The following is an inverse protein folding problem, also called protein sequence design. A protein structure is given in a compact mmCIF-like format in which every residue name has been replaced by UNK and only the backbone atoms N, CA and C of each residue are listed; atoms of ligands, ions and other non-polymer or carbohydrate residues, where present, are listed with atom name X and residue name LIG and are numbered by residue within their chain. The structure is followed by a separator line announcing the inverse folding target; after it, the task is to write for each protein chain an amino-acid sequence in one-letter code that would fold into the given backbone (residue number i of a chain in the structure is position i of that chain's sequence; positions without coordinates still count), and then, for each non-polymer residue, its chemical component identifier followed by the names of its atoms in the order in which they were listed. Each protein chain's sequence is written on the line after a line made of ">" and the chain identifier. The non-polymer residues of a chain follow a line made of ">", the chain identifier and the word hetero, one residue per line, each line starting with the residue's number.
data_IF_806222941246
#
_entry.id   IF_806222941246
#
_cell.length_a   1.000
_cell.length_b   1.000
_cell.length_c   1.000
_cell.angle_alpha   90.00
_cell.angle_beta   90.00
_cell.angle_gamma   90.00
#
_symmetry.space_group_name_H-M   'P 1'
#
loop_
_entity.id
_entity.type
_entity.pdbx_description
1 polymer ?
#
# COMPACT_ATOMS: atom_id res chain seq x y z
N UNK A 1 36.42 -3.97 4.32
CA UNK A 1 35.02 -3.49 4.20
C UNK A 1 34.97 -2.30 4.94
N UNK A 2 34.86 -0.70 4.70
CA UNK A 2 34.16 0.06 5.50
C UNK A 2 32.69 -0.28 6.21
N UNK A 3 32.80 0.22 7.91
CA UNK A 3 31.35 -0.15 8.08
C UNK A 3 30.40 0.72 7.49
N UNK A 4 29.37 -0.40 7.14
CA UNK A 4 28.24 0.50 6.61
C UNK A 4 27.92 1.67 7.44
N UNK A 5 27.92 2.36 7.10
CA UNK A 5 26.90 3.58 7.70
C UNK A 5 25.51 3.43 8.66
N UNK A 6 25.30 3.49 9.20
CA UNK A 6 24.24 3.86 10.13
C UNK A 6 22.91 4.30 9.49
N UNK A 7 21.62 3.42 9.21
CA UNK A 7 20.61 3.61 8.49
C UNK A 7 19.97 4.59 9.49
N UNK A 8 19.29 6.04 8.76
CA UNK A 8 18.90 7.24 10.12
C UNK A 8 17.66 7.33 9.21
N UNK A 9 16.37 7.27 9.79
CA UNK A 9 15.24 8.07 9.35
C UNK A 9 15.20 9.30 9.94
N UNK A 10 14.74 10.21 9.24
CA UNK A 10 14.77 11.86 9.49
C UNK A 10 13.16 11.90 8.93
N UNK A 11 11.88 12.07 10.07
CA UNK A 11 10.75 12.58 9.92
C UNK A 11 11.07 13.43 9.71
N UNK A 12 9.98 13.88 9.00
CA UNK A 12 9.63 15.24 7.86
C UNK A 12 8.07 15.40 8.54
N UNK A 13 7.84 16.53 9.62
CA UNK A 13 6.86 16.65 10.51
C UNK A 13 6.22 18.19 10.16
N UNK A 14 4.82 18.07 9.17
CA UNK A 14 3.86 19.61 9.36
C UNK A 14 3.55 20.00 11.16
N UNK A 15 3.59 21.17 11.13
CA UNK A 15 2.91 21.61 12.66
C UNK A 15 0.85 22.04 12.54
N UNK A 16 0.74 21.82 11.41
CA UNK A 16 -0.39 22.06 11.44
C UNK A 16 -1.24 20.94 10.48
N UNK A 17 -2.58 20.45 10.14
CA UNK A 17 -3.36 19.39 9.57
C UNK A 17 -3.25 20.32 8.05
N UNK A 18 -3.10 19.74 6.83
CA UNK A 18 -2.91 20.01 5.80
C UNK A 18 -4.48 19.95 5.15
N UNK A 19 -5.24 20.76 4.86
CA UNK A 19 -6.37 21.30 3.97
C UNK A 19 -6.09 20.81 2.77
N UNK A 20 -7.30 20.25 1.52
CA UNK A 20 -7.16 19.78 0.15
C UNK A 20 -7.27 21.07 -0.49
N UNK A 21 -8.27 22.31 -0.05
CA UNK A 21 -8.57 23.43 -0.43
C UNK A 21 -7.14 24.40 -0.20
N UNK A 22 -6.20 24.36 0.81
CA UNK A 22 -5.27 25.20 0.82
C UNK A 22 -3.95 24.80 0.14
N UNK A 23 -4.18 23.52 -1.13
CA UNK A 23 -3.32 23.34 -1.82
C UNK A 23 -3.10 23.93 -3.17
N UNK A 24 -3.72 24.99 -3.08
CA UNK A 24 -3.99 24.80 -4.75
C UNK A 24 -2.66 25.86 -5.06
N UNK A 25 -2.27 25.74 -6.99
CA UNK A 25 -0.89 25.94 -6.66
C UNK A 25 0.41 25.87 -6.49
N UNK A 26 0.11 24.83 -5.49
CA UNK A 26 1.58 24.04 -4.83
C UNK A 26 1.64 22.92 -5.02
N UNK A 27 2.93 22.41 -5.23
CA UNK A 27 3.03 21.25 -5.38
C UNK A 27 3.69 20.14 -3.96
N UNK A 28 3.32 18.85 -4.02
CA UNK A 28 3.93 18.10 -2.88
C UNK A 28 5.44 18.64 -2.56
N UNK A 29 6.59 18.58 -3.94
CA UNK A 29 7.63 19.20 -4.00
C UNK A 29 7.77 20.75 -3.24
N UNK A 30 6.94 21.24 -3.32
CA UNK A 30 7.04 22.34 -2.63
C UNK A 30 6.55 22.62 -0.68
N UNK A 31 6.01 21.60 -0.50
CA UNK A 31 5.86 21.04 0.73
C UNK A 31 7.31 20.56 1.64
N UNK A 32 7.44 19.84 0.77
CA UNK A 32 8.78 18.76 1.27
C UNK A 32 9.94 19.92 1.51
N UNK A 33 10.18 20.66 0.28
CA UNK A 33 11.27 21.93 0.49
C UNK A 33 10.91 22.93 1.71
N UNK A 34 9.72 22.79 2.03
CA UNK A 34 9.29 23.64 3.11
C UNK A 34 9.78 22.78 4.64
N UNK A 35 9.64 21.10 4.75
CA UNK A 35 9.53 20.52 5.45
C UNK A 35 11.24 19.96 5.89
N UNK A 36 12.11 20.31 4.75
CA UNK A 36 13.80 19.86 4.99
C UNK A 36 14.51 21.21 5.51
N UNK A 37 13.31 22.52 4.78
CA UNK A 37 14.33 23.58 5.38
C UNK A 37 13.96 23.89 7.09
N UNK A 38 12.54 23.49 7.25
CA UNK A 38 12.58 23.68 9.17
C UNK A 38 12.95 22.50 9.34
N UNK A 39 13.23 21.39 9.29
CA UNK A 39 14.14 20.69 9.70
C UNK A 39 15.48 20.48 9.69
N UNK A 40 16.28 21.50 9.01
CA UNK A 40 17.37 21.61 9.08
C UNK A 40 18.21 20.69 8.11
N UNK A 41 17.43 19.47 7.11
CA UNK A 41 17.97 18.64 6.90
C UNK A 41 18.24 18.48 5.34
N UNK A 42 19.14 18.67 4.57
CA UNK A 42 19.93 18.87 3.41
C UNK A 42 19.49 17.29 2.61
N UNK A 43 19.32 17.48 1.88
CA UNK A 43 18.52 16.14 1.07
C UNK A 43 20.59 15.68 0.50
N UNK A 44 21.07 14.18 0.51
CA UNK A 44 22.25 14.04 -0.11
C UNK A 44 22.25 13.03 -1.03
N UNK A 45 23.19 13.19 -2.09
CA UNK A 45 22.84 11.54 -3.00
C UNK A 45 22.78 10.49 -2.25
N UNK A 46 21.96 9.47 -2.91
CA UNK A 46 21.18 8.50 -2.35
C UNK A 46 20.29 8.19 -1.52
N UNK A 47 19.85 9.29 -1.04
CA UNK A 47 19.07 9.62 0.02
C UNK A 47 17.61 9.21 -0.16
N UNK A 48 16.94 8.56 0.55
CA UNK A 48 15.35 7.97 -0.18
C UNK A 48 14.48 8.27 0.82
N UNK A 49 13.47 9.65 -0.23
CA UNK A 49 12.49 10.13 0.63
C UNK A 49 11.00 9.26 0.56
N UNK A 50 10.71 9.21 1.22
CA UNK A 50 8.83 8.23 1.27
C UNK A 50 8.32 9.65 1.64
N UNK A 51 7.10 9.16 0.77
CA UNK A 51 5.95 10.40 0.88
C UNK A 51 4.51 9.34 0.91
N UNK A 52 3.88 10.01 1.96
CA UNK A 52 2.48 9.56 2.02
C UNK A 52 1.82 9.35 0.84
N UNK A 53 1.04 8.80 0.11
CA UNK A 53 -0.09 8.89 -0.97
C UNK A 53 -1.24 9.98 -0.64
N UNK A 54 -1.26 9.88 0.46
CA UNK A 54 -2.34 11.07 1.01
C UNK A 54 -1.99 12.32 0.48
N UNK A 55 -0.72 12.64 1.23
CA UNK A 55 -0.49 13.68 1.04
C UNK A 55 -0.50 14.39 -0.59
N UNK A 56 0.77 13.57 -1.24
CA UNK A 56 0.89 13.38 -2.65
C UNK A 56 -0.83 14.05 -3.16
N UNK A 57 -1.67 13.40 -3.07
CA UNK A 57 -2.94 13.38 -3.82
C UNK A 57 -3.64 14.83 -2.88
N UNK A 58 -3.01 15.50 -2.04
CA UNK A 58 -3.73 16.42 -1.70
C UNK A 58 -3.23 17.58 -2.55
N UNK A 59 -1.99 17.42 -2.88
CA UNK A 59 -1.44 18.75 -4.38
C UNK A 59 -1.38 18.01 -5.17
N UNK A 60 -2.16 16.89 -5.87
CA UNK A 60 -1.95 16.17 -7.43
C UNK A 60 -3.58 17.02 -7.48
N UNK A 61 -4.15 17.51 -8.76
CA UNK A 61 -4.97 18.37 -9.28
C UNK A 61 -5.95 17.05 -9.69
N UNK A 62 -7.11 16.59 -8.88
CA UNK A 62 -8.17 16.06 -9.55
C UNK A 62 -8.06 14.78 -8.52
N UNK A 63 -7.17 14.91 -7.64
CA UNK A 63 -7.07 13.63 -7.05
C UNK A 63 -7.66 13.87 -5.40
N UNK A 64 -8.22 15.09 -5.23
CA UNK A 64 -9.28 15.59 -3.91
C UNK A 64 -10.85 15.77 -4.85
N UNK A 65 -11.73 15.25 -4.28
CA UNK A 65 -13.18 15.20 -4.84
C UNK A 65 -13.95 15.90 -3.35
N UNK A 66 -14.75 16.85 -3.63
CA UNK A 66 -16.04 16.92 -3.22
C UNK A 66 -17.17 15.88 -3.39
N UNK A 67 -17.15 14.97 -1.76
CA UNK A 67 -18.43 13.70 -1.98
C UNK A 67 -19.71 14.47 -2.93
N UNK A 68 -20.04 15.37 -2.76
CA UNK A 68 -21.37 16.12 -3.09
C UNK A 68 -21.62 16.28 -4.82
N UNK A 69 -20.05 16.52 -5.04
CA UNK A 69 -20.44 17.01 -6.40
C UNK A 69 -20.22 15.56 -7.32
N UNK A 70 -19.98 14.57 -6.59
CA UNK A 70 -20.31 13.24 -7.42
C UNK A 70 -21.84 13.03 -7.87
N UNK A 71 -21.84 12.64 -9.14
CA UNK A 71 -23.20 12.63 -9.71
C UNK A 71 -23.11 10.62 -9.94
N UNK A 72 -23.90 9.89 -9.26
CA UNK A 72 -23.89 8.52 -9.58
C UNK A 72 -24.60 7.84 -10.58
N UNK A 73 -24.20 7.64 -11.35
CA UNK A 73 -24.53 6.32 -12.86
C UNK A 73 -25.60 5.48 -11.60
N UNK A 74 -26.65 5.53 -12.62
CA UNK A 74 -27.17 3.64 -12.48
C UNK A 74 -27.07 2.55 -12.07
N UNK A 75 -25.64 2.48 -12.39
CA UNK A 75 -25.17 1.32 -12.09
C UNK A 75 -24.73 1.26 -10.55
N UNK A 76 -23.74 2.80 -10.27
CA UNK A 76 -23.69 2.74 -9.15
C UNK A 76 -24.81 2.92 -7.89
N UNK A 77 -26.00 3.71 -8.24
CA UNK A 77 -27.37 3.82 -7.73
C UNK A 77 -27.86 1.82 -7.25
N UNK A 78 -27.92 1.30 -8.63
CA UNK A 78 -28.08 0.19 -8.24
C UNK A 78 -27.22 -1.04 -7.34
N UNK A 79 -25.98 -1.12 -7.65
CA UNK A 79 -24.98 -1.34 -6.63
C UNK A 79 -24.68 -0.60 -5.21
N UNK A 80 -25.50 0.76 -4.86
CA UNK A 80 -25.67 1.20 -3.74
C UNK A 80 -26.54 0.55 -2.99
N UNK A 81 -27.89 0.41 -3.41
CA UNK A 81 -28.87 -0.56 -2.85
C UNK A 81 -28.69 -1.97 -2.52
N UNK A 82 -27.69 -2.95 -3.27
CA UNK A 82 -27.45 -3.75 -3.10
C UNK A 82 -26.88 -4.14 -2.22
N UNK A 83 -25.27 -3.29 -1.90
CA UNK A 83 -24.30 -3.58 -0.98
C UNK A 83 -24.78 -2.49 0.55
N UNK A 84 -25.77 -1.85 0.31
CA UNK A 84 -26.36 -0.70 1.59
C UNK A 84 -24.77 0.06 1.98
N UNK A 85 -24.30 1.11 0.35
CA UNK A 85 -23.57 1.56 0.41
C UNK A 85 -24.02 3.29 -0.39
N UNK A 86 -23.13 4.29 -0.17
CA UNK A 86 -23.62 5.52 -0.20
C UNK A 86 -22.64 5.10 -2.24
N UNK A 87 -23.92 5.54 -2.98
CA UNK A 87 -24.21 5.91 -4.58
C UNK A 87 -22.22 5.96 -5.10
N UNK A 88 -22.33 7.33 -4.15
CA UNK A 88 -21.45 8.42 -4.99
C UNK A 88 -19.94 7.72 -4.87
N UNK A 89 -19.72 6.82 -3.06
CA UNK A 89 -18.27 6.46 -3.41
C UNK A 89 -18.04 5.22 -3.91
N UNK A 90 -19.27 4.13 -4.34
CA UNK A 90 -19.28 3.49 -5.36
C UNK A 90 -19.08 3.37 -6.75
N UNK A 91 -19.40 5.03 -7.19
CA UNK A 91 -19.16 6.01 -8.69
C UNK A 91 -17.49 5.61 -8.60
N UNK A 92 -16.88 6.23 -7.45
CA UNK A 92 -15.52 6.48 -7.69
C UNK A 92 -15.03 5.80 -7.83
N UNK A 93 -15.45 3.84 -6.48
CA UNK A 93 -14.40 3.11 -6.84
C UNK A 93 -14.73 2.40 -8.43
N UNK A 94 -15.66 2.37 -9.01
CA UNK A 94 -16.52 1.98 -10.23
C UNK A 94 -15.40 2.27 -11.13
N UNK A 95 -14.71 3.69 -11.40
CA UNK A 95 -14.01 5.21 -12.05
C UNK A 95 -12.41 4.29 -11.91
N UNK A 96 -11.67 4.23 -10.71
CA UNK A 96 -10.38 4.29 -9.90
C UNK A 96 -10.46 2.63 -11.00
N UNK A 97 -10.95 1.53 -11.16
CA UNK A 97 -10.54 0.64 -11.53
C UNK A 97 -11.84 -0.63 -11.62
N UNK A 98 -11.42 -1.83 -11.73
CA UNK A 98 -12.32 -3.18 -11.54
C UNK A 98 -12.06 -3.62 -10.45
N UNK A 99 -13.33 -3.76 -9.96
CA UNK A 99 -13.40 -4.68 -8.40
C UNK A 99 -13.05 -6.15 -8.93
N UNK A 100 -12.31 -6.17 -8.00
CA UNK A 100 -11.34 -7.77 -8.02
C UNK A 100 -12.20 -8.61 -7.12
N UNK A 101 -12.59 -8.16 -5.64
CA UNK A 101 -12.79 -8.97 -4.38
C UNK A 101 -14.34 -7.82 -4.12
N UNK A 102 -15.26 -8.40 -3.27
CA UNK A 102 -16.19 -7.89 -2.16
C UNK A 102 -15.83 -8.66 -1.12
N UNK A 103 -15.33 -8.26 -0.01
CA UNK A 103 -15.75 -8.36 1.19
C UNK A 103 -16.68 -8.09 1.77
N UNK A 104 -17.47 -9.09 2.65
CA UNK A 104 -18.84 -8.51 3.70
C UNK A 104 -17.78 -8.30 4.70
N UNK A 105 -17.54 -7.20 5.18
CA UNK A 105 -16.61 -6.80 6.11
C UNK A 105 -17.39 -7.03 7.51
N UNK A 106 -18.49 -6.70 7.40
CA UNK A 106 -19.33 -6.25 8.67
C UNK A 106 -19.93 -7.61 9.00
N UNK A 107 -20.04 -8.77 8.54
CA UNK A 107 -20.46 -10.12 8.52
C UNK A 107 -18.98 -10.97 9.17
N UNK A 108 -17.91 -10.30 8.53
CA UNK A 108 -16.18 -10.95 8.95
C UNK A 108 -15.95 -10.78 10.78
N UNK A 109 -16.26 -9.10 11.10
CA UNK A 109 -15.97 -8.86 12.18
C UNK A 109 -17.14 -8.74 13.32
N UNK A 110 -18.11 -9.70 12.61
CA UNK A 110 -19.09 -10.41 13.96
C UNK A 110 -18.72 -11.66 14.20
N UNK A 111 -18.12 -12.44 13.54
CA UNK A 111 -17.31 -13.77 13.78
C UNK A 111 -16.86 -14.06 15.41
N UNK A 112 -17.14 -14.49 16.02
CA UNK A 112 -16.48 -14.42 17.72
C UNK A 112 -15.27 -14.08 17.88
N UNK A 113 -14.57 -15.16 17.68
CA UNK A 113 -12.93 -15.48 17.15
C UNK A 113 -12.83 -13.90 16.64
N UNK A 114 -13.34 -13.03 15.96
CA UNK A 114 -12.68 -11.76 15.42
C UNK A 114 -13.15 -10.87 16.00
N UNK A 115 -14.13 -10.88 16.54
CA UNK A 115 -14.35 -9.46 17.74
C UNK A 115 -13.60 -9.55 18.51
N UNK A 116 -13.66 -10.71 19.61
CA UNK A 116 -12.80 -10.99 20.22
C UNK A 116 -11.27 -10.37 20.14
N UNK A 117 -10.63 -10.76 19.02
CA UNK A 117 -9.31 -10.49 18.75
C UNK A 117 -9.29 -8.75 18.27
N UNK A 118 -10.15 -8.22 17.99
CA UNK A 118 -10.41 -6.83 17.66
C UNK A 118 -10.42 -6.48 19.03
N UNK A 119 -11.57 -6.56 19.86
CA UNK A 119 -11.73 -6.23 21.44
C UNK A 119 -10.37 -6.14 22.16
N UNK A 120 -9.61 -7.30 22.11
CA UNK A 120 -8.36 -7.10 22.77
C UNK A 120 -7.21 -6.22 21.99
N UNK A 121 -7.21 -5.49 20.83
CA UNK A 121 -6.36 -4.79 19.94
C UNK A 121 -6.86 -3.13 20.07
N UNK A 122 -8.09 -3.28 20.05
CA UNK A 122 -8.45 -1.90 20.54
C UNK A 122 -8.47 -0.86 21.90
N UNK A 123 -7.71 0.76 21.65
CA UNK A 123 -7.47 0.79 22.80
C UNK A 123 -8.91 1.51 23.62
N UNK A 124 -10.08 1.43 22.98
CA UNK A 124 -11.60 1.76 23.43
C UNK A 124 -12.30 0.85 22.96
N UNK A 125 -12.53 -0.10 23.80
CA UNK A 125 -13.73 -0.80 23.23
C UNK A 125 -15.53 -0.53 22.84
N UNK A 126 -15.90 0.26 24.01
CA UNK A 126 -16.65 1.37 23.56
C UNK A 126 -16.75 2.04 22.12
N UNK A 127 -15.68 2.49 21.79
CA UNK A 127 -15.80 3.03 20.69
C UNK A 127 -15.56 2.26 19.49
N UNK A 128 -15.18 1.18 19.32
CA UNK A 128 -15.09 -0.16 18.59
C UNK A 128 -16.65 -0.34 18.52
N UNK A 129 -17.43 -0.28 18.93
CA UNK A 129 -18.87 -0.40 18.47
C UNK A 129 -19.43 0.24 17.81
N UNK A 130 -19.13 1.44 18.77
CA UNK A 130 -19.79 2.75 17.32
C UNK A 130 -19.30 2.60 16.01
N UNK A 131 -17.88 2.50 16.31
CA UNK A 131 -16.91 2.00 14.63
C UNK A 131 -17.60 1.12 13.92
N UNK A 132 -18.08 0.17 14.30
CA UNK A 132 -18.91 -0.94 13.82
C UNK A 132 -19.90 -0.60 13.17
N UNK A 133 -20.51 0.60 14.06
CA UNK A 133 -22.23 0.83 13.29
C UNK A 133 -21.85 1.72 11.77
N UNK A 134 -20.85 2.31 12.08
CA UNK A 134 -20.32 3.63 11.11
C UNK A 134 -19.46 2.59 9.88
N UNK A 135 -18.88 1.44 9.85
CA UNK A 135 -18.28 0.48 9.30
C UNK A 135 -18.77 0.18 8.03
N UNK A 136 -18.80 0.56 6.62
CA UNK A 136 -19.16 -0.35 5.62
C UNK A 136 -19.51 -1.78 5.94
N UNK A 137 -20.75 -1.87 4.96
CA UNK A 137 -21.46 -3.20 5.18
C UNK A 137 -19.91 -4.50 4.66
N UNK A 138 -19.56 -3.56 3.35
CA UNK A 138 -18.52 -4.89 2.59
C UNK A 138 -17.70 -3.58 2.20
N UNK A 139 -16.54 -4.08 1.72
CA UNK A 139 -15.11 -2.98 0.80
C UNK A 139 -14.69 -3.72 -0.27
N UNK A 140 -15.12 -3.12 -0.96
CA UNK A 140 -14.44 -3.39 -2.67
C UNK A 140 -13.11 -3.13 -2.68
N UNK A 141 -11.87 -4.04 -3.55
CA UNK A 141 -11.05 -4.33 -3.10
C UNK A 141 -10.75 -4.26 -5.21
N UNK A 142 -9.86 -2.87 -5.34
CA UNK A 142 -9.37 -3.14 -6.77
C UNK A 142 -7.82 -3.09 -6.85
N UNK A 143 -8.00 -3.81 -8.16
CA UNK A 143 -6.67 -4.07 -8.40
C UNK A 143 -6.33 -2.57 -9.23
N UNK A 144 -5.24 -1.94 -8.86
CA UNK A 144 -4.42 -0.52 -8.96
C UNK A 144 -3.62 -0.44 -8.69
N UNK A 145 -2.35 0.71 -9.32
CA UNK A 145 -0.40 0.45 -8.86
C UNK A 145 0.01 -0.81 -8.26
N UNK A 146 -0.46 -1.47 -9.37
CA UNK A 146 -0.02 -3.37 -9.22
C UNK A 146 -0.09 -3.73 -8.02
N UNK A 147 -0.97 -3.03 -7.00
CA UNK A 147 -1.49 -3.33 -5.94
C UNK A 147 -2.98 -4.27 -5.93
N UNK A 148 -3.65 -4.70 -4.69
CA UNK A 148 -5.23 -4.90 -4.65
C UNK A 148 -5.26 -4.03 -3.43
N UNK A 149 -5.78 -2.81 -3.56
CA UNK A 149 -6.19 -1.63 -2.95
C UNK A 149 -7.67 -2.07 -2.29
N UNK A 150 -7.79 -1.56 -0.96
CA UNK A 150 -9.12 -1.38 -0.37
C UNK A 150 -9.85 0.02 -0.83
N UNK A 151 -10.91 -0.32 -1.28
CA UNK A 151 -11.77 0.99 -2.00
C UNK A 151 -10.85 1.53 -3.17
N UNK A 152 -10.14 0.82 -3.88
CA UNK A 152 -9.16 1.53 -4.94
C UNK A 152 -8.17 2.49 -4.26
N UNK A 153 -8.07 2.17 -2.85
CA UNK A 153 -6.83 3.67 -2.37
C UNK A 153 -7.91 5.05 -1.83
N UNK A 154 -8.90 5.08 -2.10
CA UNK A 154 -10.28 6.22 -1.95
C UNK A 154 -10.18 6.05 -0.40
N UNK A 155 -9.70 7.18 0.15
CA UNK A 155 -9.66 7.47 1.64
C UNK A 155 -10.07 8.68 1.81
N UNK A 156 -10.97 9.08 2.87
CA UNK A 156 -11.33 10.23 4.10
C UNK A 156 -11.35 10.28 5.54
N UNK A 157 -10.24 9.40 5.78
CA UNK A 157 -9.88 9.62 7.22
C UNK A 157 -8.63 11.21 6.85
N UNK A 158 -8.50 11.27 8.05
CA UNK A 158 -7.63 12.59 8.50
C UNK A 158 -7.58 14.12 7.04
N UNK A 159 -9.14 13.94 6.23
CA UNK A 159 -9.56 14.82 5.22
C UNK A 159 -10.82 15.17 6.04
N UNK A 160 -10.99 16.41 6.05
CA UNK A 160 -12.58 17.33 5.78
C UNK A 160 -13.87 16.44 5.39
N UNK A 161 -15.05 16.36 5.70
CA UNK A 161 -16.29 15.10 6.02
C UNK A 161 -16.84 15.94 4.88
N UNK A 162 -16.48 16.51 3.99
CA UNK A 162 -17.08 16.95 2.35
C UNK A 162 -15.96 16.36 1.35
N UNK A 163 -14.70 15.85 1.94
CA UNK A 163 -13.06 15.53 0.38
C UNK A 163 -13.39 13.77 0.99
N UNK A 164 -13.01 13.40 -0.41
CA UNK A 164 -12.29 12.39 -0.64
C UNK A 164 -11.44 12.02 -1.16
N UNK A 165 -9.85 11.74 -0.65
CA UNK A 165 -8.66 11.90 -1.82
C UNK A 165 -8.87 10.53 -2.90
N UNK A 166 -8.16 10.46 -3.65
CA UNK A 166 -8.17 9.28 -4.60
C UNK A 166 -6.99 9.36 -4.88
N UNK A 167 -5.87 8.26 -5.10
CA UNK A 167 -5.06 8.29 -5.26
C UNK A 167 -4.34 8.80 -6.56
N UNK A 168 -3.18 9.61 -6.77
CA UNK A 168 -2.35 10.30 -7.86
C UNK A 168 -2.61 9.49 -8.93
N UNK A 169 -2.90 9.51 -10.05
CA UNK A 169 -3.14 9.20 -11.09
C UNK A 169 -2.13 8.28 -11.76
N UNK A 170 -0.80 9.35 -11.91
CA UNK A 170 0.31 8.47 -11.52
C UNK A 170 1.39 8.46 -11.02
N UNK A 171 1.26 7.57 -9.42
CA UNK A 171 1.98 7.93 -8.74
C UNK A 171 3.81 7.72 -9.39
N UNK A 172 3.69 7.12 -10.17
CA UNK A 172 5.38 7.31 -10.56
C UNK A 172 5.90 8.46 -11.55
N UNK A 173 5.15 9.62 -11.78
CA UNK A 173 5.40 10.42 -13.03
C UNK A 173 5.57 11.58 -11.11
N UNK A 174 4.39 11.32 -10.41
CA UNK A 174 4.67 12.15 -9.21
C UNK A 174 6.25 11.99 -8.24
N UNK A 175 6.35 11.13 -8.35
CA UNK A 175 7.75 10.39 -7.94
C UNK A 175 8.75 10.90 -8.52
N UNK A 176 8.87 11.30 -9.79
CA UNK A 176 9.68 11.62 -10.95
C UNK A 176 9.70 13.32 -10.63
N UNK A 177 8.53 13.91 -10.29
CA UNK A 177 8.44 15.46 -10.64
C UNK A 177 9.38 15.62 -9.01
N UNK A 178 8.81 14.73 -7.73
CA UNK A 178 9.39 15.37 -6.81
C UNK A 178 10.85 15.53 -6.85
N UNK A 179 11.46 14.06 -7.23
CA UNK A 179 12.76 14.00 -7.44
C UNK A 179 13.81 15.11 -8.39
N UNK A 180 12.82 15.34 -9.18
CA UNK A 180 13.52 16.17 -10.23
C UNK A 180 13.34 17.81 -8.97
N UNK A 181 12.73 18.31 -8.84
CA UNK A 181 12.34 19.57 -7.88
C UNK A 181 13.67 19.41 -6.91
N UNK A 182 13.91 18.08 -5.72
CA UNK A 182 14.66 18.39 -4.87
C UNK A 182 16.30 17.85 -5.44
N UNK A 183 16.29 17.78 -6.51
CA UNK A 183 17.91 17.60 -7.68
C UNK A 183 17.72 19.07 -8.10
N UNK A 184 17.06 20.09 -8.47
CA UNK A 184 16.66 21.04 -8.44
C UNK A 184 17.39 22.30 -7.84
N UNK A 185 16.86 22.02 -6.08
CA UNK A 185 16.77 22.61 -5.41
C UNK A 185 18.62 22.28 -4.84
N UNK A 186 18.70 21.04 -4.38
CA UNK A 186 19.96 20.64 -3.40
C UNK A 186 21.19 20.21 -3.94
N UNK A 187 20.77 19.60 -5.59
CA UNK A 187 21.76 18.97 -6.34
C UNK A 187 21.74 17.43 -6.00
N UNK A 188 21.10 17.31 -5.39
CA UNK A 188 21.36 15.57 -4.88
C UNK A 188 20.38 14.80 -5.52
N UNK A 189 20.98 13.54 -5.89
CA UNK A 189 20.92 12.37 -6.89
C UNK A 189 19.77 11.43 -5.69
N UNK A 190 18.37 11.86 -5.13
CA UNK A 190 17.71 11.13 -4.43
C UNK A 190 16.88 9.74 -4.63
N UNK A 191 16.19 9.03 -3.92
CA UNK A 191 15.13 8.14 -4.82
C UNK A 191 14.09 9.03 -4.21
N UNK A 192 12.60 8.53 -4.92
CA UNK A 192 11.63 9.18 -4.28
C UNK A 192 10.70 7.56 -4.58
N UNK A 193 9.84 7.42 -3.23
CA UNK A 193 8.93 6.39 -3.06
C UNK A 193 7.74 7.16 -2.66
N UNK A 194 6.37 6.51 -3.49
CA UNK A 194 5.05 7.40 -2.94
C UNK A 194 4.64 6.06 -1.89
N UNK A 195 4.31 5.91 -1.12
CA UNK A 195 3.86 4.74 -0.01
C UNK A 195 2.30 4.65 0.34
N UNK A 196 1.47 3.97 0.39
CA UNK A 196 -0.20 4.09 0.84
C UNK A 196 -0.13 2.10 1.72
N UNK A 197 -1.14 2.37 2.56
CA UNK A 197 -1.55 1.22 3.71
C UNK A 197 -2.73 0.61 2.72
N UNK A 198 -1.74 -0.79 2.31
CA UNK A 198 -2.61 -1.84 2.12
C UNK A 198 -3.12 -2.86 2.96
N UNK A 199 -4.31 -4.04 3.03
CA UNK A 199 -4.25 -4.84 3.80
C UNK A 199 -3.98 -5.88 3.70
N UNK A 200 -3.10 -6.82 4.43
CA UNK A 200 -2.32 -8.00 3.92
C UNK A 200 -3.31 -8.98 4.25
N UNK A 201 -3.05 -9.63 2.91
CA UNK A 201 -4.12 -11.20 3.04
C UNK A 201 -3.23 -12.14 3.97
N UNK A 202 -4.16 -12.53 4.96
CA UNK A 202 -3.46 -14.04 5.60
C UNK A 202 -3.96 -13.56 6.96
N UNK A 203 -2.87 -12.02 7.34
CA UNK A 203 -2.83 -11.71 8.57
C UNK A 203 -4.23 -10.52 8.83
N UNK A 204 -3.81 -10.51 10.09
CA UNK A 204 -5.20 -8.94 10.66
C UNK A 204 -3.88 -7.66 10.72
N UNK A 205 -4.37 -6.65 9.77
CA UNK A 205 -3.58 -5.44 9.94
C UNK A 205 -3.50 -4.83 8.15
N UNK A 206 -2.91 -3.78 8.00
CA UNK A 206 -2.11 -3.73 6.95
C UNK A 206 -0.58 -3.23 6.95
N UNK A 207 -0.18 -3.07 6.23
CA UNK A 207 1.36 -2.25 6.10
C UNK A 207 1.44 -1.69 4.80
N UNK A 208 2.69 -0.69 5.02
CA UNK A 208 2.67 0.31 3.91
C UNK A 208 3.46 0.01 2.67
N UNK A 209 2.93 0.05 1.68
CA UNK A 209 3.53 -0.04 0.16
C UNK A 209 3.72 0.88 -0.84
N UNK A 210 4.68 0.42 -1.49
CA UNK A 210 4.80 1.74 -2.66
C UNK A 210 3.89 1.75 -3.43
N UNK A 211 3.37 2.46 -4.07
CA UNK A 211 2.18 2.59 -5.43
C UNK A 211 3.19 3.52 -6.23
N UNK A 212 4.02 4.16 -6.00
CA UNK A 212 5.05 4.64 -7.27
C UNK A 212 6.08 4.94 -6.67
N UNK A 213 7.32 5.55 -7.47
CA UNK A 213 8.63 5.30 -6.99
C UNK A 213 9.48 5.87 -8.82
N UNK A 214 10.68 6.59 -7.78
CA UNK A 214 11.76 7.15 -8.96
C UNK A 214 13.06 7.02 -8.94
N UNK A 215 13.62 6.56 -8.93
CA UNK A 215 15.59 6.64 -8.71
C UNK A 215 15.94 5.43 -8.07
N UNK A 216 15.12 4.85 -8.04
CA UNK A 216 15.58 3.12 -7.63
C UNK A 216 14.55 2.17 -8.42
N UNK A 217 15.86 1.09 -7.99
CA UNK A 217 15.29 -0.14 -8.91
C UNK A 217 14.20 -1.40 -7.63
N UNK A 218 12.63 -1.29 -8.03
CA UNK A 218 11.88 -1.63 -7.38
C UNK A 218 12.03 -3.07 -6.91
N UNK A 219 12.97 -3.99 -7.06
CA UNK A 219 13.28 -5.08 -7.01
C UNK A 219 14.49 -5.27 -6.93
N UNK A 220 14.72 -6.66 -5.69
CA UNK A 220 16.48 -7.50 -6.17
C UNK A 220 16.34 -8.29 -7.27
N UNK A 221 17.22 -8.58 -8.29
CA UNK A 221 17.92 -9.17 -9.43
C UNK A 221 18.59 -10.58 -8.88
N UNK A 222 18.50 -11.17 -7.95
CA UNK A 222 19.21 -11.86 -7.36
C UNK A 222 18.69 -13.64 -8.10
N UNK A 223 17.89 -13.81 -8.39
CA UNK A 223 16.93 -15.18 -8.72
C UNK A 223 18.24 -15.61 -9.31
N UNK A 224 17.87 -17.10 -9.22
CA UNK A 224 18.75 -18.32 -9.14
C UNK A 224 20.62 -18.00 -8.96
N UNK A 225 20.88 -16.67 -7.90
CA UNK A 225 22.13 -16.46 -7.52
C UNK A 225 22.55 -17.49 -6.74
N UNK A 226 23.78 -17.74 -6.77
CA UNK A 226 24.05 -19.20 -5.48
C UNK A 226 24.21 -18.34 -3.74
N UNK A 227 23.91 -19.46 -3.52
CA UNK A 227 23.88 -18.94 -2.28
C UNK A 227 25.17 -19.23 -1.35
N UNK A 228 25.63 -18.93 0.19
CA UNK A 228 26.81 -19.56 0.66
C UNK A 228 27.43 -20.78 0.11
N UNK A 229 26.81 -21.59 -0.21
CA UNK A 229 26.75 -22.93 -0.33
C UNK A 229 27.38 -23.17 -1.84
N UNK A 230 27.12 -22.39 -2.49
CA UNK A 230 27.41 -22.24 -4.51
C UNK A 230 26.12 -23.37 -4.93
N UNK A 231 25.08 -23.09 -3.95
CA UNK A 231 23.62 -23.48 -4.42
C UNK A 231 22.96 -22.42 -5.50
N UNK A 232 22.06 -22.70 -6.06
CA UNK A 232 21.26 -22.01 -7.06
C UNK A 232 20.25 -21.80 -6.23
N UNK A 233 19.44 -20.41 -5.85
CA UNK A 233 18.64 -20.25 -5.50
C UNK A 233 17.52 -20.00 -5.94
N UNK A 234 16.26 -21.13 -5.52
CA UNK A 234 14.80 -20.39 -6.48
C UNK A 234 14.08 -19.63 -6.55
N UNK A 235 14.47 -18.54 -5.45
CA UNK A 235 13.89 -17.45 -5.75
C UNK A 235 14.87 -16.24 -5.50
N UNK A 236 14.61 -15.00 -4.51
CA UNK A 236 15.41 -13.85 -4.95
C UNK A 236 15.29 -12.91 -5.57
N UNK A 237 13.89 -12.81 -5.84
CA UNK A 237 13.00 -11.60 -6.07
C UNK A 237 12.17 -10.65 -4.12
N UNK A 238 13.01 -9.89 -4.63
CA UNK A 238 12.46 -8.92 -3.19
C UNK A 238 11.79 -7.73 -3.84
N UNK A 239 11.03 -7.15 -2.83
CA UNK A 239 10.45 -5.78 -3.42
C UNK A 239 11.07 -4.88 -2.30
N UNK A 240 12.25 -4.57 -2.71
CA UNK A 240 12.80 -3.60 -2.33
C UNK A 240 11.94 -2.05 -2.26
N UNK A 241 11.32 -1.79 -2.83
CA UNK A 241 10.62 -0.25 -2.45
C UNK A 241 9.21 -0.25 -1.62
N UNK A 242 8.64 -1.70 -1.84
CA UNK A 242 7.77 -1.76 -0.33
C UNK A 242 8.26 -2.67 1.01
N UNK A 243 9.62 -2.51 0.85
CA UNK A 243 10.77 -3.39 2.17
C UNK A 243 10.91 -1.50 2.99
N UNK A 244 11.10 -0.87 2.11
CA UNK A 244 11.45 0.71 2.51
C UNK A 244 10.39 1.17 2.71
N UNK A 245 9.21 1.23 1.87
CA UNK A 245 7.83 1.88 2.20
C UNK A 245 7.15 1.51 3.60
N UNK A 246 7.17 -0.15 3.94
CA UNK A 246 6.97 -0.52 5.18
C UNK A 246 7.80 0.19 6.32
N UNK A 247 9.10 0.25 6.89
CA UNK A 247 9.96 1.02 7.11
C UNK A 247 9.78 2.44 7.30
N UNK A 248 9.29 2.83 6.33
CA UNK A 248 8.81 4.87 6.59
C UNK A 248 7.98 4.45 7.18
N UNK A 249 6.65 3.34 7.14
CA UNK A 249 5.38 3.74 7.48
C UNK A 249 5.76 3.33 8.77
N UNK A 250 6.39 2.76 9.40
CA UNK A 250 6.47 2.88 11.02
C UNK A 250 7.09 4.20 11.79
N UNK A 251 7.76 4.84 10.90
CA UNK A 251 8.09 5.87 11.18
C UNK A 251 6.93 7.28 10.99
N UNK A 252 6.20 7.58 10.01
CA UNK A 252 5.51 8.33 9.35
C UNK A 252 4.40 8.14 10.53
N UNK A 253 3.75 6.72 10.86
CA UNK A 253 2.46 6.65 11.71
C UNK A 253 1.40 6.40 11.04
N UNK A 254 -0.11 5.93 11.51
CA UNK A 254 -0.87 5.98 10.61
C UNK A 254 -2.27 6.69 10.99
N UNK A 255 -1.64 7.81 12.44
CA UNK A 255 -3.28 8.49 12.70
C UNK A 255 -2.73 10.11 12.60
N UNK A 256 -2.33 10.58 14.23
CA UNK A 256 -2.11 11.89 14.45
C UNK A 256 -0.88 12.30 14.45
N UNK A 257 0.33 11.79 14.13
CA UNK A 257 1.89 11.81 14.37
C UNK A 257 2.22 12.91 13.24
N UNK A 258 1.39 13.46 12.26
CA UNK A 258 1.86 14.47 11.53
C UNK A 258 3.06 14.22 10.67
N UNK A 259 3.19 13.01 9.83
CA UNK A 259 4.42 13.12 9.66
C UNK A 259 4.16 12.68 8.26
N UNK A 260 3.94 13.33 7.43
CA UNK A 260 3.77 13.27 6.03
C UNK A 260 4.91 12.47 5.11
N UNK A 261 6.11 12.70 5.22
CA UNK A 261 7.18 11.92 4.78
C UNK A 261 8.28 11.75 5.76
N UNK A 262 9.18 10.90 5.20
CA UNK A 262 10.31 10.63 5.99
C UNK A 262 11.46 10.29 4.85
N UNK A 263 12.50 11.38 5.10
CA UNK A 263 13.97 10.60 4.62
C UNK A 263 14.83 9.78 5.41
N UNK A 264 15.20 8.79 4.70
CA UNK A 264 16.17 7.46 4.88
C UNK A 264 17.48 7.11 4.34
N UNK A 265 18.40 7.89 5.10
CA UNK A 265 19.79 7.63 4.90
C UNK A 265 20.44 6.46 5.38
N UNK A 266 21.50 6.44 4.13
CA UNK A 266 22.28 5.28 4.51
C UNK A 266 21.57 3.80 3.88
N UNK A 267 20.92 3.51 3.19
CA UNK A 267 20.35 2.22 2.37
C UNK A 267 21.49 2.02 1.25
N UNK A 268 22.18 0.80 0.86
CA UNK A 268 22.65 0.70 -0.54
C UNK A 268 20.85 -0.09 -1.40
N UNK A 269 21.61 0.72 -2.58
CA UNK A 269 20.10 0.27 -3.32
C UNK A 269 20.33 0.49 -4.80
N UNK A 270 20.26 -0.40 -5.56
CA UNK A 270 20.80 -0.09 -7.12
C UNK A 270 19.63 0.78 -7.61
N UNK A 271 20.26 1.58 -8.62
CA UNK A 271 19.31 2.76 -8.98
C UNK A 271 18.32 2.38 -10.21
N UNK A 272 17.14 3.02 -10.83
CA UNK A 272 15.87 2.41 -11.72
C UNK A 272 17.07 2.15 -12.81
N UNK A 273 16.57 1.18 -13.58
CA UNK A 273 17.21 0.51 -14.78
C UNK A 273 16.06 1.25 -15.92
N UNK A 274 17.10 1.77 -17.45
CA UNK A 274 16.39 2.18 -18.20
C UNK A 274 15.74 1.17 -19.39
N UNK A 275 16.27 -0.41 -18.83
CA UNK A 275 15.43 -1.24 -20.30
C UNK A 275 14.30 -1.96 -19.60
N UNK A 276 13.82 -1.52 -18.37
CA UNK A 276 12.92 -2.28 -17.46
C UNK A 276 11.37 -1.38 -18.18
N UNK A 277 10.33 -2.26 -17.70
CA UNK A 277 8.90 -1.57 -18.26
C UNK A 277 8.64 -0.57 -17.20
N UNK A 278 7.93 0.79 -17.93
CA UNK A 278 8.11 2.00 -16.73
C UNK A 278 6.93 1.62 -15.75
N UNK A 279 7.16 2.54 -14.46
CA UNK A 279 6.81 2.59 -13.24
C UNK A 279 6.10 1.64 -12.40
N UNK A 280 5.20 1.68 -12.15
CA UNK A 280 4.78 0.06 -11.21
C UNK A 280 4.64 -1.46 -12.22
N UNK A 281 4.85 -1.11 -13.28
CA UNK A 281 4.33 -2.76 -14.02
C UNK A 281 5.87 -3.30 -13.84
N UNK A 282 6.77 -2.62 -13.34
CA UNK A 282 8.08 -4.17 -13.01
C UNK A 282 8.11 -4.60 -12.30
N UNK A 283 6.92 -4.30 -11.33
CA UNK A 283 6.53 -5.12 -10.26
C UNK A 283 5.45 -6.25 -10.34
N UNK A 284 4.68 -5.60 -10.99
CA UNK A 284 3.43 -6.26 -11.62
C UNK A 284 3.51 -7.88 -12.01
N UNK A 285 2.63 -8.31 -11.21
CA UNK A 285 2.06 -9.95 -12.01
C UNK A 285 1.44 -9.49 -13.12
N UNK A 286 2.04 -10.04 -14.60
CA UNK A 286 1.68 -10.27 -15.58
C UNK A 286 -0.33 -10.29 -15.30
N UNK A 287 -0.70 -9.82 -16.68
CA UNK A 287 -2.36 -9.59 -16.17
C UNK A 287 -2.96 -11.13 -16.84
N UNK A 288 -2.01 -11.93 -18.09
CA UNK A 288 -2.58 -13.06 -18.48
C UNK A 288 -2.33 -13.91 -17.35
N UNK A 289 -1.24 -14.12 -16.20
CA UNK A 289 -0.93 -15.74 -15.42
C UNK A 289 -1.56 -15.10 -14.59
N UNK A 290 -2.07 -14.36 -13.95
CA UNK A 290 -2.53 -14.35 -12.90
C UNK A 290 -4.07 -14.98 -12.37
N UNK A 291 -5.04 -15.01 -13.71
CA UNK A 291 -6.06 -16.02 -13.71
C UNK A 291 -5.62 -17.81 -13.23
N UNK A 292 -4.54 -17.27 -14.32
CA UNK A 292 -4.11 -19.24 -14.37
C UNK A 292 -2.96 -19.76 -13.31
N UNK A 293 -2.24 -19.12 -12.72
CA UNK A 293 -1.75 -19.07 -11.30
C UNK A 293 -2.83 -19.58 -10.53
N UNK A 294 -4.00 -18.62 -9.82
CA UNK A 294 -5.24 -18.71 -8.93
C UNK A 294 -6.00 -20.12 -9.45
N UNK A 295 -5.72 -20.24 -10.76
CA UNK A 295 -6.78 -21.46 -11.35
C UNK A 295 -5.82 -23.23 -10.79
N UNK A 296 -4.70 -22.79 -11.23
CA UNK A 296 -3.35 -23.69 -11.05
C UNK A 296 -3.44 -23.78 -9.32
N UNK A 297 -3.48 -22.96 -8.88
CA UNK A 297 -3.09 -23.29 -7.36
C UNK A 297 -4.23 -23.86 -6.44
N UNK A 298 -5.76 -23.42 -7.41
CA UNK A 298 -6.54 -24.07 -6.62
C UNK A 298 -6.94 -25.65 -6.91
N UNK A 299 -6.60 -25.85 -8.01
CA UNK A 299 -7.01 -27.48 -8.91
C UNK A 299 -5.73 -27.98 -7.48
N UNK A 300 -4.46 -27.64 -7.67
CA UNK A 300 -3.50 -28.46 -6.97
C UNK A 300 -3.56 -28.31 -5.25
N UNK A 301 -4.32 -27.69 -4.86
CA UNK A 301 -4.67 -27.43 -3.59
C UNK A 301 -5.51 -28.49 -3.51
N UNK A 302 -7.03 -28.61 -4.06
CA UNK A 302 -7.91 -29.57 -4.51
C UNK A 302 -7.48 -31.17 -4.22
N UNK A 303 -5.80 -31.20 -5.38
CA UNK A 303 -5.64 -32.27 -5.59
C UNK A 303 -4.98 -33.21 -4.40
N UNK A 304 -4.41 -31.99 -3.39
CA UNK A 304 -3.00 -31.91 -2.34
C UNK A 304 -4.60 -32.48 -1.42
N UNK A 305 -5.45 -31.98 -0.98
CA UNK A 305 -6.50 -31.97 0.07
C UNK A 305 -6.82 -33.66 -0.06
N UNK A 306 -7.62 -33.94 -1.66
CA UNK A 306 -8.26 -35.37 -1.56
C UNK A 306 -7.11 -35.95 -1.21
N UNK A 307 -5.73 -36.32 -1.83
CA UNK A 307 -4.37 -37.54 -1.66
C UNK A 307 -4.29 -37.65 -0.29
N UNK A 308 -4.52 -36.54 0.59
CA UNK A 308 -3.96 -36.38 2.12
C UNK A 308 -5.24 -37.34 2.67
N UNK A 309 -6.66 -36.80 2.24
CA UNK A 309 -7.76 -37.34 3.03
C UNK A 309 -7.37 -39.48 2.60
N UNK A 310 -7.57 -39.62 1.14
CA UNK A 310 -6.87 -40.72 0.58
C UNK A 310 -5.65 -41.68 1.60
N UNK A 311 -4.45 -40.84 1.68
CA UNK A 311 -3.47 -41.27 2.37
C UNK A 311 -4.01 -41.66 4.18
N UNK A 312 -4.57 -40.88 4.67
CA UNK A 312 -4.95 -41.23 6.06
C UNK A 312 -5.47 -42.62 6.34
N UNK A 313 -6.05 -42.72 5.34
CA UNK A 313 -6.74 -44.29 5.17
C UNK A 313 -6.55 -45.63 5.02
N UNK A 314 -4.88 -45.21 5.45
CA UNK A 314 -3.91 -46.26 4.54
C UNK A 314 -2.86 -46.10 5.65
N UNK A 315 -2.59 -45.60 6.37
CA UNK A 315 -1.35 -45.68 7.70
C UNK A 315 -1.25 -47.02 8.73
N UNK A 316 -1.22 -47.89 8.48
CA UNK A 316 -1.22 -49.04 9.39
C UNK A 316 -0.48 -48.94 11.08
N UNK A 317 0.45 -47.76 10.64
CA UNK A 317 1.36 -47.42 12.17
C UNK A 317 0.59 -46.72 13.05
N UNK A 318 -0.77 -45.93 12.97
CA UNK A 318 -1.93 -46.06 14.17
C UNK A 318 -2.65 -46.59 14.71
N UNK A 319 -2.80 -48.30 13.96
CA UNK A 319 -3.76 -49.47 14.84
C UNK A 319 -2.45 -49.60 15.79
N UNK A 320 -0.90 -50.01 15.99
CA UNK A 320 -0.10 -50.11 17.44
C UNK A 320 -0.52 -49.42 17.77
N UNK A 321 -0.24 -48.25 18.14
CA UNK A 321 -0.22 -46.93 18.94
C UNK A 321 -1.47 -46.93 20.03
N UNK A 322 -1.87 -47.62 19.57
CA UNK A 322 -3.69 -47.77 21.01
C UNK A 322 -3.61 -49.31 21.22
N UNK A 323 -2.94 -50.34 21.47
CA UNK A 323 -2.75 -51.76 21.93
C UNK A 323 -2.11 -51.13 23.45
#
# INVERSE_FOLDING_TARGET
>A
MQPADAIRFHPLMVNRAIRPDETEGQTVGDLLLELFDRAGIEPKDRDVVVVSSKIASFYEPGAVVRLADVVPSRKARVLGRVFRRDPRKIQLVLEEGRVMLVIPLRRIVRIPSMHRMLERRTPDPAAMHTGYTRTNNYTFVVRKHAAYLDEAGIDHTNSPDEFVSLLPLDPCATARRIRKELADRYSADVAVILSDTVTCVGRIGSQDMAIGYAGIDPITRETFSNDLFGVPRSGGIDLVIDSIAGMAGLVMGQTTERRPAVLIRGLDYAAEREDEPPGMEAVAMPQDATPRIVLQTLLATAAFRLASLLAFQRDPRRSEARR
#
